data_IF_350382472678
#
_entry.id   IF_350382472678
#
_cell.length_a   1.000
_cell.length_b   1.000
_cell.length_c   1.000
_cell.angle_alpha   90.00
_cell.angle_beta   90.00
_cell.angle_gamma   90.00
#
_symmetry.space_group_name_H-M   'P 1'
#
loop_
_entity.id
_entity.type
_entity.pdbx_description
1 polymer ?
#
# COMPACT_ATOMS: atom_id res chain seq x y z
N UNK A 1 -8.62 -5.39 -1.44
CA UNK A 1 -9.56 -5.14 0.06
C UNK A 1 -9.96 -3.81 0.19
N UNK A 2 -11.64 -3.04 0.66
CA UNK A 2 -11.30 -1.86 1.16
C UNK A 2 -11.63 -1.58 2.23
N UNK A 3 -10.95 -0.38 2.78
CA UNK A 3 -10.54 0.19 4.01
C UNK A 3 -11.39 1.94 4.01
N UNK A 4 -11.94 1.94 5.32
CA UNK A 4 -12.60 3.23 5.63
C UNK A 4 -11.73 3.84 7.12
N UNK A 5 -10.19 4.45 6.81
CA UNK A 5 -9.77 4.87 8.14
C UNK A 5 -10.03 5.87 8.83
N UNK A 6 -10.43 6.63 7.88
CA UNK A 6 -11.82 8.04 8.64
C UNK A 6 -12.55 8.48 7.38
N UNK A 7 -13.52 9.53 8.41
CA UNK A 7 -14.61 9.70 7.69
C UNK A 7 -14.15 10.73 6.39
N UNK A 8 -14.64 10.32 4.98
CA UNK A 8 -14.74 10.76 3.76
C UNK A 8 -13.45 10.21 3.30
N UNK A 9 -12.65 8.90 3.96
CA UNK A 9 -11.88 8.51 3.10
C UNK A 9 -12.02 7.02 2.97
N UNK A 10 -11.44 6.15 1.41
CA UNK A 10 -11.06 4.94 1.53
C UNK A 10 -9.77 4.95 1.00
N UNK A 11 -9.65 3.22 1.54
CA UNK A 11 -8.57 2.92 0.53
C UNK A 11 -8.38 1.46 0.25
N UNK A 12 -7.78 1.13 -1.20
CA UNK A 12 -7.73 -0.17 -1.85
C UNK A 12 -6.52 -0.55 -1.51
N UNK A 13 -6.35 -1.71 -1.10
CA UNK A 13 -5.36 -3.14 -1.31
C UNK A 13 -5.33 -3.82 -2.21
N UNK A 14 -4.31 -3.66 -2.97
CA UNK A 14 -4.20 -5.26 -4.35
C UNK A 14 -2.76 -5.85 -3.91
N UNK A 15 -2.67 -7.46 -4.42
CA UNK A 15 -1.97 -7.19 -4.06
C UNK A 15 -1.38 -8.20 -5.91
N UNK A 16 -0.22 -7.91 -6.33
CA UNK A 16 -0.21 -8.32 -7.87
C UNK A 16 0.75 -9.17 -7.84
N UNK A 17 0.46 -10.06 -8.98
CA UNK A 17 1.17 -10.81 -9.03
C UNK A 17 2.09 -10.77 -10.34
N UNK A 18 3.50 -10.81 -10.81
CA UNK A 18 3.98 -10.48 -12.37
C UNK A 18 5.07 -11.22 -12.47
N UNK A 19 5.43 -11.02 -13.47
CA UNK A 19 7.39 -11.55 -13.89
C UNK A 19 7.83 -10.70 -14.16
N UNK A 20 9.17 -10.65 -14.23
CA UNK A 20 10.18 -9.64 -14.96
C UNK A 20 10.20 -10.58 -16.35
N UNK A 21 10.93 -9.61 -17.62
CA UNK A 21 11.20 -10.23 -18.65
C UNK A 21 12.05 -11.47 -18.56
N UNK A 22 12.72 -11.78 -17.56
CA UNK A 22 13.52 -13.29 -17.03
C UNK A 22 12.59 -14.24 -16.41
N UNK A 23 11.39 -13.74 -16.58
CA UNK A 23 9.97 -15.41 -15.90
C UNK A 23 10.17 -15.26 -14.37
N UNK A 24 11.18 -14.51 -13.57
CA UNK A 24 11.37 -14.04 -12.10
C UNK A 24 10.23 -13.77 -11.74
N UNK A 25 9.08 -14.31 -10.73
CA UNK A 25 8.17 -13.86 -10.12
C UNK A 25 8.38 -12.82 -9.36
N UNK A 26 7.86 -11.61 -9.45
CA UNK A 26 7.65 -10.36 -9.02
C UNK A 26 6.14 -10.15 -8.01
N UNK A 27 6.11 -9.82 -6.41
CA UNK A 27 4.63 -9.44 -5.90
C UNK A 27 4.85 -8.14 -6.14
N UNK A 28 4.05 -7.16 -5.96
CA UNK A 28 3.50 -6.22 -5.66
C UNK A 28 2.53 -5.64 -5.33
N UNK A 29 2.63 -4.90 -3.95
CA UNK A 29 1.56 -4.17 -2.77
C UNK A 29 1.07 -3.21 -3.34
N UNK A 30 -0.14 -2.81 -4.13
CA UNK A 30 -0.44 -1.75 -4.56
C UNK A 30 -1.29 -1.04 -3.41
N UNK A 31 -1.45 0.13 -3.23
CA UNK A 31 -1.86 1.21 -1.94
C UNK A 31 -2.80 2.23 -2.87
N UNK A 32 -4.51 2.60 -3.01
CA UNK A 32 -4.92 3.13 -3.41
C UNK A 32 -6.06 4.30 -2.49
N UNK A 33 -5.12 5.49 -2.32
CA UNK A 33 -5.86 6.49 -1.53
C UNK A 33 -7.10 6.83 -2.62
N UNK A 34 -8.20 7.01 -1.88
CA UNK A 34 -9.47 7.86 -2.22
C UNK A 34 -10.10 8.58 -1.03
N UNK A 35 -10.64 9.79 -2.28
CA UNK A 35 -11.38 10.58 -1.19
C UNK A 35 -12.48 11.01 -1.19
N UNK A 36 -13.56 10.98 -0.43
CA UNK A 36 -14.76 11.65 -1.22
C UNK A 36 -15.10 13.04 -1.61
N UNK A 37 -15.49 13.06 -3.03
CA UNK A 37 -16.51 14.03 -3.27
C UNK A 37 -17.94 14.04 -3.41
N UNK A 38 -18.31 15.34 -4.04
CA UNK A 38 -20.26 15.25 -4.12
C UNK A 38 -20.57 13.83 -4.53
N UNK A 39 -20.22 13.21 -5.47
CA UNK A 39 -20.56 12.48 -6.34
C UNK A 39 -20.02 10.77 -6.25
N UNK A 40 -18.85 10.85 -5.63
CA UNK A 40 -17.78 9.50 -5.24
C UNK A 40 -16.40 9.46 -5.19
N UNK A 41 -16.01 8.84 -5.36
CA UNK A 41 -14.90 9.27 -4.32
C UNK A 41 -13.50 9.17 -5.44
N UNK A 42 -13.01 10.36 -5.89
CA UNK A 42 -11.50 10.38 -6.46
C UNK A 42 -10.25 9.57 -6.54
N UNK A 43 -9.53 8.96 -6.74
CA UNK A 43 -8.24 8.34 -6.26
C UNK A 43 -7.45 9.45 -6.28
N UNK A 44 -7.04 9.66 -5.39
CA UNK A 44 -6.00 11.23 -5.12
C UNK A 44 -4.41 10.63 -5.00
N UNK A 45 -4.25 8.95 -4.40
CA UNK A 45 -2.72 8.80 -4.03
C UNK A 45 -3.05 7.27 -4.82
N UNK A 46 -1.87 6.80 -5.81
CA UNK A 46 -1.16 5.40 -6.08
C UNK A 46 -0.19 5.13 -5.65
N UNK A 47 0.05 4.15 -4.53
CA UNK A 47 1.14 3.40 -4.58
C UNK A 47 1.65 2.36 -5.05
N UNK A 48 2.76 1.67 -5.48
CA UNK A 48 3.24 0.33 -6.57
C UNK A 48 3.83 0.17 -5.77
N UNK A 49 3.93 -0.27 -4.58
CA UNK A 49 5.19 -1.39 -3.83
C UNK A 49 5.98 -2.32 -4.41
N UNK A 50 7.09 -2.53 -4.81
CA UNK A 50 7.66 -3.58 -5.03
C UNK A 50 8.39 -4.02 -4.01
N UNK A 51 8.21 -5.27 -3.77
CA UNK A 51 9.13 -5.71 -3.15
C UNK A 51 10.92 -6.08 -3.58
N UNK A 52 11.34 -6.04 -2.68
CA UNK A 52 13.03 -5.51 -3.21
C UNK A 52 13.77 -7.10 -2.25
N UNK A 53 12.98 -7.65 -1.05
CA UNK A 53 13.58 -8.47 -0.65
C UNK A 53 12.86 -9.64 -0.63
N UNK A 54 13.36 -10.50 0.04
CA UNK A 54 12.87 -12.22 0.02
C UNK A 54 11.52 -12.04 0.76
N UNK A 55 11.93 -11.30 1.80
CA UNK A 55 11.40 -11.13 3.50
C UNK A 55 9.70 -10.57 2.99
N UNK A 56 9.85 -9.09 2.16
CA UNK A 56 9.21 -8.74 1.51
C UNK A 56 8.02 -9.24 0.32
N UNK A 57 9.15 -9.81 -0.30
CA UNK A 57 8.18 -10.89 -1.33
C UNK A 57 7.29 -11.81 -0.85
N UNK A 58 7.92 -12.51 0.53
CA UNK A 58 6.91 -14.04 1.16
C UNK A 58 5.60 -13.25 1.42
N UNK A 59 5.84 -11.94 2.30
CA UNK A 59 5.42 -11.29 2.93
C UNK A 59 4.03 -10.54 2.22
N UNK A 60 4.10 -10.15 1.09
CA UNK A 60 3.42 -9.93 -0.34
C UNK A 60 2.19 -11.05 -0.17
N UNK A 61 2.97 -12.47 -0.85
CA UNK A 61 2.48 -13.53 -1.03
C UNK A 61 1.77 -14.06 0.08
N UNK A 62 2.12 -14.13 1.14
CA UNK A 62 0.99 -14.30 2.27
C UNK A 62 -0.13 -13.54 2.53
N UNK A 63 -0.11 -12.22 2.67
CA UNK A 63 -1.26 -11.74 1.78
C UNK A 63 -2.26 -11.53 0.80
N UNK A 64 -1.43 -12.32 -0.12
CA UNK A 64 -2.17 -12.89 -0.96
C UNK A 64 -3.13 -14.34 -1.16
N UNK A 65 -2.66 -15.02 -0.04
CA UNK A 65 -3.00 -16.23 0.03
C UNK A 65 -4.03 -16.26 1.87
N UNK A 66 -3.71 -15.37 2.41
CA UNK A 66 -4.61 -15.44 3.88
C UNK A 66 -4.93 -14.36 3.91
N UNK A 67 -5.03 -13.30 3.12
CA UNK A 67 -5.59 -11.71 3.55
C UNK A 67 -4.71 -11.22 4.27
N UNK A 68 -5.17 -9.82 4.85
CA UNK A 68 -4.92 -9.15 5.81
C UNK A 68 -4.89 -9.22 6.92
N UNK A 69 -3.97 -9.54 7.78
CA UNK A 69 -3.70 -9.85 9.87
C UNK A 69 -4.42 -8.78 10.13
N UNK A 70 -4.42 -8.95 11.14
CA UNK A 70 -4.91 -7.62 12.55
C UNK A 70 -3.89 -6.61 12.57
N UNK A 71 -2.72 -6.92 12.51
CA UNK A 71 -1.71 -6.26 12.76
C UNK A 71 -0.69 -5.22 11.21
N UNK A 72 -1.39 -6.17 10.31
CA UNK A 72 -1.02 -5.43 8.72
C UNK A 72 -2.09 -4.94 8.46
N UNK A 73 -3.22 -5.06 8.79
CA UNK A 73 -4.47 -4.00 8.78
C UNK A 73 -4.16 -2.42 9.93
N UNK A 74 -3.78 -2.58 11.04
CA UNK A 74 -3.17 -1.31 11.43
C UNK A 74 -1.98 -0.21 11.06
N UNK A 75 -1.15 -1.37 10.61
CA UNK A 75 0.10 -0.48 9.70
C UNK A 75 -0.54 -0.02 8.54
N UNK A 76 -1.61 -0.91 7.81
CA UNK A 76 -2.56 0.06 6.71
C UNK A 76 -3.06 1.12 6.92
N UNK A 77 -3.70 1.19 7.73
CA UNK A 77 -4.79 1.93 8.55
C UNK A 77 -4.49 3.25 9.31
N UNK A 78 -3.36 2.92 9.39
CA UNK A 78 -2.52 4.29 10.36
C UNK A 78 -1.31 4.47 9.32
N UNK A 79 0.27 3.97 9.73
CA UNK A 79 1.37 4.70 9.26
C UNK A 79 1.28 4.90 7.59
N UNK A 80 0.82 3.62 7.13
CA UNK A 80 0.71 3.69 5.38
C UNK A 80 -0.64 4.96 5.12
N UNK A 81 -1.65 4.82 5.74
CA UNK A 81 -2.41 5.52 5.37
C UNK A 81 -2.25 7.32 5.76
N UNK A 82 -1.20 7.61 6.81
CA UNK A 82 -0.92 9.07 7.13
C UNK A 82 0.42 9.11 6.17
N UNK A 83 0.83 8.65 5.97
CA UNK A 83 2.44 8.80 4.76
C UNK A 83 1.64 8.73 3.70
N UNK A 84 0.31 8.21 2.99
CA UNK A 84 -0.08 8.57 1.95
C UNK A 84 -1.18 9.93 2.25
N UNK A 85 -1.75 9.77 2.55
CA UNK A 85 -2.47 11.11 3.17
C UNK A 85 -1.75 12.74 3.14
N UNK A 86 -0.18 12.64 3.61
CA UNK A 86 0.50 13.71 3.22
C UNK A 86 0.96 14.14 2.43
N UNK A 87 0.64 12.97 1.11
CA UNK A 87 0.58 13.16 -0.28
C UNK A 87 -0.23 14.06 -0.78
N UNK A 88 -1.60 14.35 -0.34
CA UNK A 88 -2.84 14.76 -0.84
C UNK A 88 -2.60 16.27 -1.03
N UNK A 89 -2.56 16.98 -2.63
CA UNK A 89 -2.40 17.83 -3.73
C UNK A 89 -1.19 18.65 -3.60
N UNK A 90 0.00 17.27 -3.74
CA UNK A 90 1.54 17.03 -3.85
C UNK A 90 1.51 16.36 -5.61
N UNK A 91 1.80 17.69 -6.57
CA UNK A 91 1.75 17.50 -7.73
C UNK A 91 3.31 16.14 -7.81
N UNK A 92 3.77 16.22 -7.21
CA UNK A 92 5.12 15.47 -7.27
C UNK A 92 5.68 15.12 -5.89
N UNK A 93 6.13 13.21 -5.05
CA UNK A 93 6.26 13.02 -3.85
C UNK A 93 7.85 13.66 -3.54
N UNK A 94 8.51 14.50 -2.62
CA UNK A 94 9.81 14.52 -2.41
C UNK A 94 10.70 13.44 -2.10
N UNK A 95 11.30 13.36 -2.26
CA UNK A 95 12.32 11.82 -2.42
C UNK A 95 12.29 10.96 -0.73
N UNK A 96 11.81 12.11 0.59
CA UNK A 96 11.61 12.38 1.99
C UNK A 96 10.11 11.58 2.15
N UNK A 97 8.88 11.77 1.16
CA UNK A 97 8.11 11.73 1.03
C UNK A 97 7.83 10.20 0.52
N UNK A 98 8.70 9.88 -0.51
CA UNK A 98 8.53 8.54 -1.18
C UNK A 98 9.22 6.98 -0.30
N UNK A 99 10.14 7.81 0.51
CA UNK A 99 11.17 6.38 1.25
C UNK A 99 9.98 6.69 2.89
N UNK A 100 9.26 7.27 2.79
CA UNK A 100 8.76 7.19 4.37
C UNK A 100 7.27 6.47 4.16
N UNK A 101 6.96 6.48 2.93
CA UNK A 101 6.21 5.56 2.17
C UNK A 101 6.36 4.37 1.74
N UNK A 102 7.23 4.22 1.24
CA UNK A 102 8.09 2.81 1.07
C UNK A 102 8.38 2.32 2.32
N UNK A 103 9.16 2.86 3.41
CA UNK A 103 9.58 2.27 4.70
C UNK A 103 8.00 1.69 5.46
N UNK A 104 6.95 2.27 5.40
CA UNK A 104 5.83 2.16 6.02
C UNK A 104 4.92 0.94 5.31
N UNK A 105 5.25 1.00 3.78
CA UNK A 105 4.63 -0.34 2.97
C UNK A 105 5.81 -1.20 3.45
N UNK A 106 7.21 -1.34 3.60
CA UNK A 106 7.84 -2.46 3.77
C UNK A 106 7.28 -2.85 5.29
N UNK A 107 7.35 -2.47 5.87
CA UNK A 107 7.06 -2.52 7.06
C UNK A 107 5.54 -3.91 7.45
N UNK A 108 4.48 -3.18 6.71
CA UNK A 108 3.45 -4.12 6.47
C UNK A 108 3.82 -5.66 5.91
N UNK A 109 4.73 -5.84 4.85
CA UNK A 109 5.37 -7.07 4.21
C UNK A 109 6.00 -7.54 5.55
N UNK A 110 6.87 -6.64 6.15
CA UNK A 110 7.72 -7.89 6.98
C UNK A 110 7.33 -7.79 8.16
N UNK A 111 6.26 -7.46 8.76
CA UNK A 111 5.49 -7.54 10.04
C UNK A 111 5.55 -8.95 10.66
N UNK A 112 5.66 -9.52 11.57
CA UNK A 112 5.64 -10.48 12.12
C UNK A 112 4.22 -10.82 12.58
N UNK A 113 3.33 -12.06 11.90
CA UNK A 113 2.03 -11.74 11.97
C UNK A 113 1.60 -12.70 13.25
#
# INVERSE_FOLDING_TARGET
MVFSPEAGYKFEVVVEKGCTPQNDSIWKLVFDLYKRRRDGFDQIVHVSFRAGSAAESEGVKRMALQGVSDKQADLLTGPVYDAAKALEGAATPTPQQKEKIRTAMSTVTTVEL
#
